data_IF_611592729361
#
_entry.id   IF_611592729361
#
_cell.length_a   1.000
_cell.length_b   1.000
_cell.length_c   1.000
_cell.angle_alpha   90.00
_cell.angle_beta   90.00
_cell.angle_gamma   90.00
#
_symmetry.space_group_name_H-M   'P 1'
#
loop_
_entity.id
_entity.type
_entity.pdbx_description
1 polymer ?
#
# COMPACT_ATOMS: atom_id res chain seq x y z
N UNK A 1 -6.10 18.62 -8.75
CA UNK A 1 -4.78 17.84 -8.93
C UNK A 1 -3.19 18.07 -9.61
N UNK A 2 -2.44 17.83 -8.53
CA UNK A 2 -0.57 18.55 -8.44
C UNK A 2 -0.02 18.01 -9.52
N UNK A 3 1.14 18.22 -10.21
CA UNK A 3 2.04 17.27 -11.04
C UNK A 3 2.57 16.08 -10.65
N UNK A 4 2.92 16.26 -9.26
CA UNK A 4 3.36 15.24 -8.37
C UNK A 4 2.63 14.34 -7.91
N UNK A 5 1.31 14.30 -7.76
CA UNK A 5 0.74 13.33 -7.54
C UNK A 5 0.19 12.36 -8.42
N UNK A 6 0.41 13.10 -9.71
CA UNK A 6 0.28 11.90 -11.09
C UNK A 6 1.25 11.09 -11.33
N UNK A 7 2.72 11.45 -10.66
CA UNK A 7 3.92 10.20 -10.59
C UNK A 7 3.59 9.38 -9.46
N UNK A 8 3.00 9.17 -8.65
CA UNK A 8 2.58 7.88 -7.41
C UNK A 8 1.90 7.59 -8.20
N UNK A 9 0.65 7.62 -8.73
CA UNK A 9 -0.45 7.24 -8.92
C UNK A 9 0.27 6.17 -10.71
N UNK A 10 1.05 6.80 -11.27
CA UNK A 10 1.38 6.17 -12.61
C UNK A 10 2.58 4.75 -12.32
N UNK A 11 3.37 5.22 -11.00
CA UNK A 11 4.36 4.18 -10.48
C UNK A 11 3.75 3.08 -9.70
N UNK A 12 2.83 3.47 -9.15
CA UNK A 12 1.63 2.34 -8.49
C UNK A 12 1.25 1.44 -9.33
N UNK A 13 0.47 2.17 -10.67
CA UNK A 13 -0.23 1.37 -11.27
C UNK A 13 0.43 0.45 -12.48
N UNK A 14 1.81 1.29 -12.57
CA UNK A 14 2.54 0.23 -13.38
C UNK A 14 3.18 -0.79 -12.46
N UNK A 15 3.56 -1.03 -11.68
CA UNK A 15 4.23 -2.02 -10.48
C UNK A 15 3.18 -3.23 -10.03
N UNK A 16 1.99 -2.52 -10.18
CA UNK A 16 0.58 -3.49 -9.86
C UNK A 16 0.51 -4.29 -10.71
N UNK A 17 0.35 -3.87 -12.19
CA UNK A 17 0.37 -4.44 -13.79
C UNK A 17 1.67 -5.58 -13.86
N UNK A 18 2.49 -5.10 -14.00
CA UNK A 18 4.05 -5.71 -14.03
C UNK A 18 3.97 -6.86 -12.91
N UNK A 19 3.68 -6.25 -11.55
CA UNK A 19 4.31 -7.47 -10.67
C UNK A 19 3.13 -8.95 -9.92
N UNK A 20 2.13 -8.03 -10.27
CA UNK A 20 1.03 -9.20 -9.77
C UNK A 20 0.19 -9.64 -10.97
N UNK A 21 -0.74 -8.38 -11.91
CA UNK A 21 -1.62 -8.79 -12.56
C UNK A 21 -0.95 -9.49 -14.22
N UNK A 22 -0.22 -9.29 -14.91
CA UNK A 22 0.59 -9.79 -15.60
C UNK A 22 1.54 -11.21 -15.54
N UNK A 23 1.27 -11.51 -14.16
CA UNK A 23 1.98 -12.70 -13.29
C UNK A 23 0.75 -13.84 -12.74
N UNK A 24 0.08 -13.34 -12.74
CA UNK A 24 -1.46 -14.37 -11.92
C UNK A 24 -2.35 -15.06 -12.83
N UNK A 25 -2.83 -16.01 -12.80
CA UNK A 25 -4.19 -16.01 -13.40
C UNK A 25 -4.99 -16.00 -12.40
N UNK A 26 -6.21 -15.27 -12.36
CA UNK A 26 -7.73 -15.59 -10.86
C UNK A 26 -8.70 -15.63 -11.48
N UNK A 27 -9.01 -17.34 -10.98
CA UNK A 27 -10.13 -18.05 -11.06
C UNK A 27 -11.36 -17.57 -10.64
N UNK A 28 -11.26 -16.62 -9.64
CA UNK A 28 -12.68 -15.96 -9.47
C UNK A 28 -12.22 -14.25 -8.91
N UNK A 29 -13.24 -13.09 -8.81
CA UNK A 29 -13.26 -12.07 -8.44
C UNK A 29 -12.97 -11.57 -7.10
N UNK A 30 -13.78 -12.60 -5.82
CA UNK A 30 -12.78 -12.72 -4.43
C UNK A 30 -11.48 -13.20 -4.66
N UNK A 31 -10.91 -14.07 -5.27
CA UNK A 31 -9.58 -14.44 -5.29
C UNK A 31 -8.66 -12.83 -5.66
N UNK A 32 -9.10 -12.19 -6.93
CA UNK A 32 -8.28 -11.27 -7.14
C UNK A 32 -8.39 -9.94 -6.08
N UNK A 33 -9.43 -9.94 -5.92
CA UNK A 33 -9.60 -9.00 -4.55
C UNK A 33 -8.30 -9.37 -3.26
N UNK A 34 -8.10 -10.41 -2.71
CA UNK A 34 -7.44 -10.89 -1.73
C UNK A 34 -6.10 -10.31 -2.00
N UNK A 35 -5.41 -10.87 -3.28
CA UNK A 35 -4.72 -11.00 -3.72
C UNK A 35 -3.97 -9.27 -4.32
N UNK A 36 -5.05 -8.68 -4.62
CA UNK A 36 -4.48 -7.03 -4.84
C UNK A 36 -4.41 -6.63 -3.83
N UNK A 37 -5.33 -6.61 -3.18
CA UNK A 37 -4.95 -6.28 -1.16
C UNK A 37 -4.01 -6.36 -0.44
N UNK A 38 -3.70 -7.78 -0.20
CA UNK A 38 -2.01 -8.07 -0.14
C UNK A 38 -1.10 -7.71 -0.60
N UNK A 39 -1.09 -7.69 -1.92
CA UNK A 39 0.27 -7.07 -2.58
C UNK A 39 0.32 -5.50 -2.18
N UNK A 40 -1.25 -4.45 -2.31
CA UNK A 40 -1.40 -2.94 -1.84
C UNK A 40 -0.72 -3.21 -0.78
N UNK A 41 -0.88 -3.90 0.47
CA UNK A 41 -0.40 -3.33 1.65
C UNK A 41 0.99 -3.81 1.53
N UNK A 42 1.47 -4.65 1.15
CA UNK A 42 3.26 -4.99 0.61
C UNK A 42 3.56 -3.73 -0.41
N UNK A 43 3.20 -3.22 -1.05
CA UNK A 43 3.48 -1.99 -1.98
C UNK A 43 3.77 -0.98 -0.51
N UNK A 44 2.79 -0.73 -0.25
CA UNK A 44 2.78 0.75 0.98
C UNK A 44 3.42 0.04 2.39
N UNK A 45 3.91 -0.83 2.49
CA UNK A 45 4.75 -0.93 3.95
C UNK A 45 6.11 -1.65 3.75
N UNK A 46 6.41 -2.24 2.86
CA UNK A 46 7.66 -2.67 3.11
C UNK A 46 8.55 -2.24 1.65
N UNK A 47 8.08 -1.69 0.90
CA UNK A 47 9.02 -1.23 -0.72
C UNK A 47 9.72 -0.16 -0.27
N UNK A 48 10.95 -0.30 -0.32
CA UNK A 48 11.81 1.20 0.00
C UNK A 48 11.53 1.93 -1.41
N UNK A 49 10.96 3.15 -1.10
CA UNK A 49 10.83 4.35 -2.30
C UNK A 49 11.75 4.92 -2.13
N UNK A 50 13.08 5.01 -3.05
CA UNK A 50 14.10 5.34 -3.49
C UNK A 50 13.50 7.27 -3.27
N UNK A 51 12.41 7.55 -4.18
CA UNK A 51 12.03 9.06 -3.51
C UNK A 51 11.33 9.29 -2.64
N UNK A 52 11.36 8.47 -1.35
CA UNK A 52 10.83 9.02 0.06
C UNK A 52 12.38 8.34 0.87
N UNK A 53 13.31 8.18 -0.04
CA UNK A 53 14.57 8.26 1.20
C UNK A 53 14.24 6.63 1.81
N UNK A 54 13.99 5.66 1.20
CA UNK A 54 13.53 4.40 1.33
C UNK A 54 12.88 3.80 2.57
N UNK A 55 11.78 4.53 2.29
CA UNK A 55 10.59 4.42 3.71
C UNK A 55 9.89 4.16 2.97
N UNK A 56 8.53 3.43 3.46
CA UNK A 56 7.71 3.22 2.71
C UNK A 56 6.48 4.38 2.84
N UNK A 57 5.52 4.37 1.58
CA UNK A 57 4.78 5.91 1.47
C UNK A 57 3.65 5.58 2.55
N UNK A 58 3.20 4.68 3.03
CA UNK A 58 2.49 4.84 4.71
C UNK A 58 2.89 4.16 5.76
N UNK A 59 4.17 4.02 6.51
CA UNK A 59 4.49 3.50 7.93
C UNK A 59 3.17 3.25 8.37
N UNK A 60 3.35 1.69 8.91
CA UNK A 60 1.92 1.40 9.73
C UNK A 60 1.89 2.20 11.29
N UNK A 61 1.50 3.17 11.21
CA UNK A 61 0.84 3.87 12.44
C UNK A 61 0.22 3.29 12.99
N UNK A 62 0.59 2.80 14.75
CA UNK A 62 -0.11 1.82 15.28
C UNK A 62 -1.01 2.69 15.76
N UNK A 63 -2.25 2.59 15.33
CA UNK A 63 -3.28 3.36 15.95
C UNK A 63 -3.46 2.96 17.41
N UNK A 64 -3.21 4.10 18.21
CA UNK A 64 -3.66 3.81 19.84
C UNK A 64 -4.49 3.78 19.97
N UNK A 65 -5.39 2.82 20.30
CA UNK A 65 -7.09 2.85 20.99
C UNK A 65 -6.80 4.35 21.74
N UNK A 66 -7.63 5.06 21.73
CA UNK A 66 -8.72 6.37 22.56
C UNK A 66 -8.70 5.61 24.34
N UNK A 67 -9.02 4.47 24.41
CA UNK A 67 -9.16 3.92 25.63
C UNK A 67 -8.20 4.06 26.31
N UNK A 68 -6.54 3.86 26.34
CA UNK A 68 -5.82 4.52 26.95
C UNK A 68 -5.35 5.24 27.95
N UNK A 69 -5.93 6.97 27.00
CA UNK A 69 -5.88 8.04 27.61
C UNK A 69 -6.92 8.70 28.65
N UNK A 70 -8.32 7.11 29.44
CA UNK A 70 -8.61 8.19 30.49
C UNK A 70 -8.61 6.76 31.71
N UNK A 71 -7.52 6.92 31.84
CA UNK A 71 -6.95 5.73 32.99
C UNK A 71 -5.29 6.40 33.78
N UNK A 72 -5.36 7.68 33.29
CA UNK A 72 -4.34 8.28 34.75
C UNK A 72 -4.92 9.98 34.90
N UNK A 73 -5.71 10.14 36.05
CA UNK A 73 -5.64 11.46 36.67
C UNK A 73 -5.71 12.44 35.72
#
# INVERSE_FOLDING_TARGET
GSPWENGYNESFNGKLRDELLNGEIFYTLKEAKIMIERWRAHYNTKRPHTSLGYRPPAPETIQIPNTIMTYEN
#
